data_IF_943659932555
#
_entry.id   IF_943659932555
#
_cell.length_a   1.000
_cell.length_b   1.000
_cell.length_c   1.000
_cell.angle_alpha   90.00
_cell.angle_beta   90.00
_cell.angle_gamma   90.00
#
_symmetry.space_group_name_H-M   'P 1'
#
loop_
_entity.id
_entity.type
_entity.pdbx_description
1 polymer ?
#
# COMPACT_ATOMS: atom_id res chain seq x y z
N UNK A 1 16.14 1.08 -0.25
CA UNK A 1 16.10 2.11 0.29
C UNK A 1 16.50 2.63 1.09
N UNK A 2 16.82 4.52 0.15
CA UNK A 2 17.51 5.06 1.11
C UNK A 2 16.88 6.72 1.72
N UNK A 3 17.57 7.12 2.64
CA UNK A 3 16.51 7.90 3.29
C UNK A 3 16.09 9.05 2.50
N UNK A 4 15.93 8.88 1.39
CA UNK A 4 15.35 10.49 0.21
C UNK A 4 14.29 9.02 -0.71
N UNK A 5 14.51 8.19 -0.40
CA UNK A 5 13.16 7.46 -0.82
C UNK A 5 11.97 7.97 -0.73
N UNK A 6 10.85 7.98 -1.17
CA UNK A 6 9.44 8.08 -1.16
C UNK A 6 8.65 7.01 -0.63
N UNK A 7 7.84 6.76 0.33
CA UNK A 7 7.25 5.96 0.79
C UNK A 7 5.71 6.55 0.68
N UNK A 8 4.79 5.84 -0.86
CA UNK A 8 3.66 5.75 -0.18
C UNK A 8 2.68 4.87 0.79
N UNK A 9 2.13 5.59 1.71
CA UNK A 9 1.71 5.25 2.72
C UNK A 9 0.08 4.53 2.62
N UNK A 10 -0.49 3.33 1.98
CA UNK A 10 -1.34 2.95 1.98
C UNK A 10 -2.35 2.27 2.73
N UNK A 11 -3.44 2.40 3.10
CA UNK A 11 -4.19 2.59 4.58
C UNK A 11 -5.32 1.00 3.86
N UNK A 12 -4.77 0.26 4.50
CA UNK A 12 -5.96 -1.58 4.52
C UNK A 12 -6.66 -1.29 5.27
N UNK A 13 -8.02 -1.76 5.26
CA UNK A 13 -9.11 -1.90 6.29
C UNK A 13 -9.61 -3.28 5.78
N UNK A 14 -9.42 -3.57 4.48
CA UNK A 14 -10.06 -4.91 4.34
C UNK A 14 -8.95 -6.17 4.04
N UNK A 15 -9.06 -6.83 4.71
CA UNK A 15 -8.38 -8.23 4.57
C UNK A 15 -7.99 -8.85 2.95
N UNK A 16 -9.07 -8.81 2.44
CA UNK A 16 -9.68 -9.31 1.20
C UNK A 16 -8.33 -8.14 0.12
N UNK A 17 -8.05 -7.04 0.41
CA UNK A 17 -7.64 -5.97 -0.09
C UNK A 17 -5.69 -6.18 -0.01
N UNK A 18 -5.59 -6.74 1.34
CA UNK A 18 -4.23 -7.39 1.88
C UNK A 18 -4.03 -8.61 1.18
N UNK A 19 -4.95 -9.36 1.00
CA UNK A 19 -4.29 -10.68 0.63
C UNK A 19 -4.12 -10.43 -1.25
N UNK A 20 -4.94 -9.59 -1.89
CA UNK A 20 -4.69 -9.38 -3.34
C UNK A 20 -3.19 -8.61 -3.50
N UNK A 21 -2.34 -7.91 -2.34
CA UNK A 21 -1.57 -7.23 -2.32
C UNK A 21 -0.34 -7.93 -1.95
N UNK A 22 -0.63 -8.91 -0.99
CA UNK A 22 0.43 -10.07 -0.83
C UNK A 22 0.42 -11.33 -1.83
N UNK A 23 -0.18 -11.92 -2.37
CA UNK A 23 -0.21 -12.59 -3.35
C UNK A 23 -0.36 -12.45 -4.95
N UNK A 24 -0.65 -11.01 -5.04
CA UNK A 24 -0.47 -10.44 -6.62
C UNK A 24 0.14 -9.65 -6.77
N UNK A 25 1.27 -8.88 -5.67
CA UNK A 25 1.75 -8.06 -5.93
C UNK A 25 1.33 -6.34 -6.87
N UNK A 26 -0.32 -6.48 -6.35
CA UNK A 26 -1.05 -5.79 -7.18
C UNK A 26 -1.93 -4.69 -6.25
N UNK A 27 -1.93 -3.04 -6.21
CA UNK A 27 -2.44 -2.12 -5.70
C UNK A 27 -3.34 -1.48 -6.07
N UNK A 28 -4.25 -0.99 -6.03
CA UNK A 28 -5.35 -0.15 -6.81
C UNK A 28 -5.13 1.23 -5.61
N UNK A 29 -5.05 2.49 -6.91
CA UNK A 29 -5.45 3.11 -5.71
C UNK A 29 -6.33 4.10 -6.87
N UNK A 30 -7.76 4.29 -6.51
CA UNK A 30 -8.52 5.34 -6.95
C UNK A 30 -8.13 6.39 -7.85
N UNK A 31 -7.96 6.64 -8.54
CA UNK A 31 -7.69 8.16 -9.97
C UNK A 31 -7.66 9.31 -8.59
N UNK A 32 -9.09 9.83 -8.19
CA UNK A 32 -9.66 10.84 -7.38
C UNK A 32 -8.87 11.24 -6.30
N UNK A 33 -8.11 10.05 -5.69
CA UNK A 33 -7.40 9.68 -4.83
C UNK A 33 -5.81 10.13 -4.78
N UNK A 34 -5.64 9.86 -6.07
CA UNK A 34 -3.76 10.51 -6.72
C UNK A 34 -3.95 11.13 -7.66
N UNK A 35 -4.70 12.34 -7.25
CA UNK A 35 -4.81 13.27 -8.47
C UNK A 35 -3.24 14.03 -8.71
N UNK A 36 -2.15 13.76 -8.75
CA UNK A 36 -0.73 13.82 -8.84
C UNK A 36 0.05 12.97 -9.16
N UNK A 37 -1.00 11.34 -9.47
CA UNK A 37 0.32 10.47 -9.98
C UNK A 37 0.47 9.93 -8.89
N UNK A 38 1.48 8.69 -9.11
CA UNK A 38 2.23 8.48 -8.66
C UNK A 38 3.73 8.45 -8.31
N UNK A 39 3.99 9.23 -7.54
CA UNK A 39 5.59 9.57 -7.35
C UNK A 39 6.05 9.24 -5.99
N UNK A 40 6.29 8.14 -5.85
CA UNK A 40 7.05 7.12 -4.46
C UNK A 40 7.73 6.04 -5.16
N UNK A 41 8.89 5.99 -5.07
CA UNK A 41 9.65 4.26 -5.05
C UNK A 41 9.11 3.48 -4.23
N UNK A 42 8.58 3.35 -3.14
CA UNK A 42 7.94 2.32 -2.45
C UNK A 42 6.24 2.60 -2.05
N UNK A 43 5.47 1.34 -2.11
CA UNK A 43 4.60 1.25 -1.38
C UNK A 43 4.72 0.37 0.36
N UNK A 44 3.84 1.23 1.73
CA UNK A 44 3.90 0.65 2.39
C UNK A 44 2.65 0.60 2.89
N UNK A 45 2.06 -0.74 2.92
CA UNK A 45 0.76 -1.40 3.73
C UNK A 45 0.27 -0.95 4.95
N UNK A 46 -0.48 -0.26 5.66
CA UNK A 46 -0.64 0.10 6.91
C UNK A 46 -1.58 -0.58 6.77
N UNK A 47 -1.99 -1.57 7.87
CA UNK A 47 -3.21 -2.07 8.18
C UNK A 47 -4.05 -1.32 9.15
N UNK A 48 -5.31 -1.20 9.32
CA UNK A 48 -5.93 -0.22 10.12
C UNK A 48 -7.33 -1.56 10.07
N UNK A 49 -8.25 -1.11 11.76
CA UNK A 49 -9.61 -1.62 11.80
C UNK A 49 -9.65 -3.29 12.14
N UNK A 50 -10.81 -3.33 12.46
CA UNK A 50 -11.08 -4.73 13.33
C UNK A 50 -10.85 -6.03 12.39
N UNK A 51 -10.40 -5.76 10.91
CA UNK A 51 -9.59 -6.84 10.36
C UNK A 51 -8.96 -7.68 10.70
N UNK A 52 -7.70 -6.76 11.04
CA UNK A 52 -6.47 -7.37 11.30
C UNK A 52 -6.36 -7.29 13.13
N UNK A 53 -7.09 -7.03 13.49
CA UNK A 53 -7.00 -7.57 15.47
C UNK A 53 -5.93 -7.17 15.81
N UNK A 54 -4.98 -7.76 16.32
CA UNK A 54 -3.50 -7.42 16.89
C UNK A 54 -2.43 -6.85 15.59
N UNK A 55 -2.75 -7.19 14.84
CA UNK A 55 -1.72 -6.51 13.43
C UNK A 55 -2.44 -5.23 13.19
N UNK A 56 -3.60 -4.51 13.77
CA UNK A 56 -4.20 -3.20 13.76
C UNK A 56 -3.06 -2.51 14.07
N UNK A 57 -2.46 -1.28 13.21
CA UNK A 57 -1.80 0.05 13.37
C UNK A 57 -0.29 0.02 13.01
N UNK A 58 -0.19 -1.42 12.42
CA UNK A 58 1.16 -1.51 12.08
C UNK A 58 1.47 -1.71 10.42
N UNK A 59 2.71 -1.78 10.03
CA UNK A 59 3.12 -1.43 8.69
C UNK A 59 3.42 -3.03 8.64
N UNK A 60 2.59 -4.10 7.89
CA UNK A 60 2.99 -4.93 7.54
C UNK A 60 3.50 -5.71 6.48
N UNK A 61 3.78 -4.50 5.22
CA UNK A 61 4.08 -4.98 4.12
C UNK A 61 5.02 -3.79 3.69
N UNK A 62 5.79 -4.22 3.26
CA UNK A 62 6.37 -2.59 1.88
C UNK A 62 6.84 -3.77 0.53
N UNK A 63 6.67 -3.06 -0.38
CA UNK A 63 6.81 -3.42 -1.69
C UNK A 63 7.40 -2.08 -2.67
N UNK A 64 8.50 -2.37 -3.23
CA UNK A 64 8.97 -1.32 -4.21
C UNK A 64 8.37 -1.26 -5.50
N UNK A 65 8.20 -0.12 -5.78
CA UNK A 65 6.69 0.31 -7.20
C UNK A 65 7.70 -0.29 -8.31
N UNK A 66 6.90 -1.14 -9.13
CA UNK A 66 7.59 -1.56 -10.82
C UNK A 66 7.24 -1.22 -11.57
N UNK A 67 5.63 -0.41 -11.33
CA UNK A 67 5.15 0.23 -12.63
C UNK A 67 3.86 0.39 -12.64
N UNK A 68 2.60 1.08 -13.41
CA UNK A 68 1.83 1.67 -13.16
C UNK A 68 1.18 1.19 -14.56
N UNK A 69 -0.07 0.36 -14.31
CA UNK A 69 -0.99 0.11 -15.50
C UNK A 69 -2.19 0.92 -15.24
N UNK A 70 -2.27 1.60 -16.29
CA UNK A 70 -3.64 2.24 -16.26
C UNK A 70 -5.24 1.35 -17.26
#
# INVERSE_FOLDING_TARGET
MYADDRVLIGVVNRAKDFEIVRRHHWYRIPERQLPRGLNAEYIAFFLSGSAFREHSGSIAFVARDTGLEL
#
